data_IF_521087609600
#
_entry.id   IF_521087609600
#
_cell.length_a   1.000
_cell.length_b   1.000
_cell.length_c   1.000
_cell.angle_alpha   90.00
_cell.angle_beta   90.00
_cell.angle_gamma   90.00
#
_symmetry.space_group_name_H-M   'P 1'
#
loop_
_entity.id
_entity.type
_entity.pdbx_description
1 polymer ?
#
# COMPACT_ATOMS: atom_id res chain seq x y z
N UNK A 1 -16.70 42.34 -18.84
CA UNK A 1 -17.46 41.23 -17.86
C UNK A 1 -16.80 39.61 -18.69
N UNK A 2 -15.48 39.51 -18.01
CA UNK A 2 -14.61 38.26 -18.09
C UNK A 2 -15.21 36.79 -17.73
N UNK A 3 -15.74 36.26 -18.30
CA UNK A 3 -16.14 34.63 -18.13
C UNK A 3 -15.09 34.15 -17.58
N UNK A 4 -14.40 33.65 -16.51
CA UNK A 4 -13.17 33.00 -16.46
C UNK A 4 -13.93 31.53 -16.14
N UNK A 5 -13.45 31.08 -17.51
CA UNK A 5 -13.81 29.34 -18.00
C UNK A 5 -13.12 28.31 -16.96
N UNK A 6 -13.90 27.92 -15.85
CA UNK A 6 -12.62 27.02 -14.99
C UNK A 6 -12.80 25.82 -15.32
N UNK A 7 -11.73 25.52 -15.58
CA UNK A 7 -11.17 24.50 -16.43
C UNK A 7 -11.42 23.43 -15.50
N UNK A 8 -12.48 22.50 -15.44
CA UNK A 8 -13.06 21.53 -14.33
C UNK A 8 -11.42 20.36 -14.51
N UNK A 9 -10.20 20.45 -13.82
CA UNK A 9 -9.36 19.44 -13.52
C UNK A 9 -10.09 18.53 -13.31
N UNK A 10 -10.88 17.37 -14.47
CA UNK A 10 -11.18 15.96 -13.78
C UNK A 10 -9.73 15.39 -12.91
N UNK A 11 -10.75 14.74 -11.25
CA UNK A 11 -9.68 14.49 -10.21
C UNK A 11 -8.93 13.11 -10.72
N UNK A 12 -8.11 13.45 -11.65
CA UNK A 12 -7.17 12.14 -11.81
C UNK A 12 -6.55 11.40 -10.62
N UNK A 13 -6.20 12.37 -9.57
CA UNK A 13 -4.45 12.36 -8.89
C UNK A 13 -5.23 11.02 -8.15
N UNK A 14 -6.54 10.71 -7.74
CA UNK A 14 -6.49 9.60 -6.80
C UNK A 14 -6.42 8.09 -7.58
N UNK A 15 -7.09 8.35 -8.85
CA UNK A 15 -6.84 6.52 -9.33
C UNK A 15 -4.97 6.82 -9.13
N UNK A 16 -3.92 7.71 -9.53
CA UNK A 16 -3.14 7.50 -9.82
C UNK A 16 -2.24 6.97 -8.62
N UNK A 17 -2.54 7.81 -7.47
CA UNK A 17 -1.81 7.19 -6.18
C UNK A 17 -2.50 5.83 -5.99
N UNK A 18 -3.87 5.05 -6.45
CA UNK A 18 -4.13 3.75 -5.63
C UNK A 18 -3.04 2.96 -6.67
N UNK A 19 -3.28 3.22 -8.00
CA UNK A 19 -2.25 2.86 -9.07
C UNK A 19 -0.77 2.37 -8.64
N UNK A 20 -0.21 3.74 -8.04
CA UNK A 20 0.98 3.56 -7.33
C UNK A 20 1.44 2.91 -6.39
N UNK A 21 0.31 2.64 -5.30
CA UNK A 21 0.41 1.88 -4.51
C UNK A 21 0.19 0.90 -4.85
N UNK A 22 -0.56 0.01 -5.85
CA UNK A 22 -0.67 -1.23 -5.96
C UNK A 22 0.75 -1.49 -6.51
N UNK A 23 1.23 -1.07 -7.19
CA UNK A 23 2.31 -0.84 -8.03
C UNK A 23 3.53 -1.61 -7.07
N UNK A 24 3.54 0.03 -5.82
CA UNK A 24 4.17 -0.69 -4.90
C UNK A 24 4.43 -2.38 -3.88
N UNK A 25 3.03 -2.74 -3.90
CA UNK A 25 2.89 -3.73 -3.18
C UNK A 25 3.27 -4.83 -3.91
N UNK A 26 2.96 -5.10 -5.12
CA UNK A 26 3.30 -5.84 -6.03
C UNK A 26 4.75 -5.92 -5.79
N UNK A 27 5.44 -4.92 -5.88
CA UNK A 27 7.29 -4.74 -5.93
C UNK A 27 7.67 -5.36 -4.43
N UNK A 28 6.80 -4.93 -3.39
CA UNK A 28 7.19 -5.29 -2.54
C UNK A 28 6.72 -6.69 -2.32
N UNK A 29 5.82 -7.31 -2.27
CA UNK A 29 5.65 -8.55 -2.62
C UNK A 29 6.51 -9.75 -3.45
N UNK A 30 6.84 -9.19 -4.33
CA UNK A 30 7.95 -9.74 -5.34
C UNK A 30 8.98 -9.84 -4.37
N UNK A 31 9.37 -9.06 -3.84
CA UNK A 31 10.78 -8.41 -3.02
C UNK A 31 10.89 -9.77 -1.67
N UNK A 32 9.69 -9.85 -1.26
CA UNK A 32 9.32 -10.93 -0.17
C UNK A 32 9.58 -12.15 -0.49
N UNK A 33 9.15 -13.00 -1.76
CA UNK A 33 9.16 -14.11 -2.11
C UNK A 33 10.22 -14.25 -3.10
N UNK A 34 10.72 -13.51 -3.28
CA UNK A 34 12.27 -13.67 -4.12
C UNK A 34 13.33 -13.41 -3.25
N UNK A 35 13.54 -12.77 -2.28
CA UNK A 35 14.76 -12.47 -1.26
C UNK A 35 14.71 -14.09 -0.51
N UNK A 36 16.19 -13.71 -0.68
CA UNK A 36 16.80 -14.80 0.38
C UNK A 36 16.56 -14.68 1.88
N UNK A 37 16.63 -16.18 2.64
CA UNK A 37 16.36 -16.33 3.68
C UNK A 37 17.39 -16.50 4.75
N UNK A 38 18.74 -16.15 4.14
CA UNK A 38 20.01 -16.54 4.77
C UNK A 38 20.81 -14.97 4.06
N UNK A 39 22.02 -15.16 4.85
CA UNK A 39 22.52 -13.70 4.59
C UNK A 39 24.35 -14.80 4.20
N UNK A 40 24.84 -14.44 2.53
CA UNK A 40 26.15 -14.40 2.54
C UNK A 40 27.21 -14.69 3.24
N UNK A 41 27.63 -15.89 3.01
CA UNK A 41 28.95 -15.99 3.74
C UNK A 41 28.91 -16.28 5.47
N UNK A 42 27.41 -17.03 5.73
CA UNK A 42 27.13 -17.59 7.14
C UNK A 42 27.36 -16.34 8.41
N UNK A 43 27.50 -14.84 7.89
CA UNK A 43 26.94 -13.90 8.74
C UNK A 43 25.84 -14.15 9.78
N UNK A 44 26.28 -13.77 10.62
CA UNK A 44 25.24 -13.30 12.27
C UNK A 44 23.57 -13.26 11.45
N UNK A 45 22.42 -13.86 11.77
CA UNK A 45 21.33 -13.62 10.99
C UNK A 45 20.40 -13.21 12.71
N UNK A 46 19.17 -12.48 12.00
CA UNK A 46 18.46 -12.28 13.40
C UNK A 46 17.99 -10.60 13.97
N UNK A 47 17.08 -10.44 14.63
CA UNK A 47 16.88 -9.10 14.92
C UNK A 47 18.02 -8.98 16.28
N UNK A 48 18.73 -8.83 16.25
CA UNK A 48 19.33 -8.69 17.43
C UNK A 48 20.50 -7.83 17.31
N UNK A 49 21.30 -6.94 18.81
CA UNK A 49 22.30 -6.45 18.56
C UNK A 49 23.82 -6.92 18.02
N UNK A 50 24.08 -6.65 16.89
CA UNK A 50 25.04 -7.42 16.14
C UNK A 50 25.10 -8.10 14.45
N UNK A 51 23.66 -8.23 14.57
CA UNK A 51 23.49 -9.35 13.52
C UNK A 51 22.88 -8.96 12.43
N UNK A 52 23.12 -9.02 11.43
CA UNK A 52 22.24 -8.38 10.14
C UNK A 52 21.09 -9.21 9.95
N UNK A 53 19.92 -8.42 9.35
CA UNK A 53 18.50 -8.87 8.57
C UNK A 53 18.67 -9.69 7.43
N UNK A 54 18.63 -10.48 7.59
CA UNK A 54 18.30 -11.16 6.21
C UNK A 54 17.32 -10.11 5.14
N UNK A 55 17.75 -11.05 4.01
CA UNK A 55 16.91 -9.69 2.79
C UNK A 55 15.90 -10.53 2.97
N UNK A 56 15.11 -11.08 3.51
CA UNK A 56 13.74 -11.24 3.83
C UNK A 56 13.06 -11.07 4.99
N UNK A 57 14.13 -10.79 5.69
CA UNK A 57 13.57 -9.78 7.22
C UNK A 57 13.55 -8.68 7.58
N UNK A 58 14.35 -7.84 6.42
CA UNK A 58 14.61 -6.11 5.86
C UNK A 58 13.20 -6.48 5.08
N UNK A 59 12.89 -7.51 4.41
CA UNK A 59 11.30 -6.85 3.66
C UNK A 59 10.54 -7.14 4.55
N UNK A 60 10.63 -7.39 5.48
CA UNK A 60 8.86 -8.09 6.39
C UNK A 60 9.18 -6.27 7.27
N UNK A 61 10.40 -5.77 7.34
CA UNK A 61 10.67 -4.89 8.36
C UNK A 61 9.96 -3.64 7.57
N UNK A 62 10.61 -3.56 6.06
CA UNK A 62 9.99 -2.66 5.22
C UNK A 62 8.58 -2.65 5.32
N UNK A 63 7.92 -3.72 4.70
CA UNK A 63 6.61 -4.20 4.53
C UNK A 63 6.03 -3.39 6.20
N UNK A 64 6.06 -3.97 6.93
CA UNK A 64 5.77 -3.94 8.11
C UNK A 64 6.04 -2.45 9.26
N UNK A 65 6.70 -1.39 8.68
CA UNK A 65 7.15 0.09 9.33
C UNK A 65 6.74 0.73 8.38
N UNK A 66 7.05 0.85 7.02
CA UNK A 66 6.84 1.62 6.13
C UNK A 66 5.54 1.79 5.11
N UNK A 67 5.42 0.49 4.46
CA UNK A 67 4.50 0.24 3.32
C UNK A 67 3.23 0.34 4.27
N UNK A 68 3.14 -0.52 5.15
CA UNK A 68 1.57 -0.79 5.57
C UNK A 68 1.37 0.76 6.20
N UNK A 69 2.16 1.62 7.62
CA UNK A 69 1.35 2.84 7.70
C UNK A 69 1.09 3.83 6.59
N UNK A 70 2.01 3.81 5.50
CA UNK A 70 1.43 4.79 4.24
C UNK A 70 0.25 3.81 3.66
N UNK A 71 0.32 2.97 3.46
CA UNK A 71 -1.07 2.11 3.05
C UNK A 71 -2.11 2.75 4.00
N UNK A 72 -2.29 2.81 5.27
CA UNK A 72 -3.29 2.92 5.60
C UNK A 72 -3.62 4.97 5.52
N UNK A 73 -2.85 5.99 5.55
CA UNK A 73 -2.94 7.24 5.47
C UNK A 73 -3.41 6.94 3.46
N UNK A 74 -2.87 6.30 2.60
CA UNK A 74 -3.31 6.18 1.84
C UNK A 74 -5.14 6.16 1.49
N UNK A 75 -5.53 5.52 2.01
CA UNK A 75 -6.20 4.45 1.46
C UNK A 75 -7.60 5.45 2.72
N UNK A 76 -7.01 6.12 4.18
CA UNK A 76 -8.21 6.79 4.82
C UNK A 76 -7.92 8.40 4.06
N UNK A 77 -6.88 8.97 3.30
CA UNK A 77 -7.46 10.06 2.90
C UNK A 77 -8.08 9.84 1.39
N UNK A 78 -7.91 9.21 0.63
CA UNK A 78 -8.46 8.35 -0.33
C UNK A 78 -10.18 8.07 -0.07
N UNK A 79 -10.33 7.13 1.08
CA UNK A 79 -11.44 6.68 1.20
C UNK A 79 -12.34 8.38 1.88
N UNK A 80 -11.71 9.06 2.53
CA UNK A 80 -12.90 10.18 3.04
C UNK A 80 -13.42 11.30 1.98
N UNK A 81 -12.29 11.14 0.78
CA UNK A 81 -12.62 12.27 -0.53
C UNK A 81 -14.15 11.42 -1.34
N UNK A 82 -13.58 9.72 -1.44
CA UNK A 82 -14.61 9.06 -2.12
C UNK A 82 -16.05 9.17 -1.16
N UNK A 83 -16.34 8.71 0.06
CA UNK A 83 -17.05 9.01 0.70
C UNK A 83 -18.23 10.36 0.37
N UNK A 84 -17.36 11.49 0.12
CA UNK A 84 -17.95 12.41 -0.49
C UNK A 84 -18.24 12.51 -1.61
N UNK A 85 -18.08 11.94 -2.36
CA UNK A 85 -18.23 11.87 -3.64
C UNK A 85 -19.66 10.22 -4.41
N UNK A 86 -19.77 9.73 -3.69
CA UNK A 86 -20.18 8.28 -3.33
C UNK A 86 -21.82 9.25 -3.21
N UNK A 87 -22.25 10.22 -2.46
CA UNK A 87 -23.01 10.53 -1.74
C UNK A 87 -23.40 11.82 -3.19
N UNK A 88 -22.83 12.18 -4.43
CA UNK A 88 -22.85 12.74 -5.12
C UNK A 88 -23.82 11.83 -6.50
N UNK A 89 -23.42 10.66 -6.30
CA UNK A 89 -24.20 9.81 -7.24
C UNK A 89 -23.65 9.34 -8.64
N UNK A 90 -22.24 9.46 -8.69
CA UNK A 90 -21.61 9.11 -9.24
C UNK A 90 -20.36 7.68 -9.98
N UNK A 91 -21.95 6.83 -11.02
CA UNK A 91 -21.17 5.59 -11.45
C UNK A 91 -19.56 5.09 -11.66
N UNK A 92 -18.56 6.25 -12.00
CA UNK A 92 -17.35 6.17 -11.92
C UNK A 92 -16.72 6.10 -9.90
N UNK A 93 -17.41 6.33 -9.44
CA UNK A 93 -17.11 5.95 -7.79
C UNK A 93 -17.21 4.73 -7.44
N UNK A 94 -18.06 4.06 -8.27
CA UNK A 94 -18.55 2.31 -7.90
C UNK A 94 -16.67 1.89 -8.10
N UNK A 95 -15.81 1.56 -9.39
CA UNK A 95 -15.08 1.47 -9.51
C UNK A 95 -14.04 1.63 -8.66
N UNK A 96 -13.59 3.05 -8.11
CA UNK A 96 -12.98 3.86 -7.16
C UNK A 96 -13.16 2.76 -5.87
N UNK A 97 -14.52 2.61 -5.35
CA UNK A 97 -14.60 1.79 -3.95
C UNK A 97 -13.98 0.31 -4.34
N UNK A 98 -14.59 -0.10 -5.31
CA UNK A 98 -14.29 -1.54 -5.65
C UNK A 98 -12.64 -1.59 -5.42
N UNK A 99 -11.89 -1.03 -6.49
CA UNK A 99 -10.12 -1.29 -6.38
C UNK A 99 -9.72 -0.62 -4.98
N UNK A 100 -10.45 0.51 -4.06
CA UNK A 100 -10.36 0.21 -2.85
C UNK A 100 -10.60 -0.13 -1.22
N UNK A 101 -11.43 -0.95 -1.43
CA UNK A 101 -12.18 -2.25 -0.74
C UNK A 101 -11.01 -3.63 -1.07
N UNK A 102 -10.62 -4.04 -1.97
CA UNK A 102 -10.01 -4.96 -2.99
C UNK A 102 -8.44 -4.64 -2.15
N UNK A 103 -7.86 -3.62 -2.17
CA UNK A 103 -6.71 -3.10 -1.71
C UNK A 103 -6.52 -2.79 -0.24
N UNK A 104 -7.52 -2.41 0.68
CA UNK A 104 -7.53 -2.54 1.77
C UNK A 104 -8.38 -4.31 2.51
N UNK A 105 -8.93 -5.26 1.76
CA UNK A 105 -8.78 -6.61 2.12
C UNK A 105 -7.51 -7.11 1.58
N UNK A 106 -6.31 -6.83 0.86
CA UNK A 106 -5.36 -7.28 0.62
C UNK A 106 -4.40 -6.85 1.52
N UNK A 107 -4.34 -5.53 2.36
CA UNK A 107 -3.56 -5.25 3.22
C UNK A 107 -3.88 -5.82 4.59
N UNK A 108 -5.44 -5.98 4.79
CA UNK A 108 -5.67 -6.64 6.25
C UNK A 108 -5.37 -7.66 6.10
N UNK A 109 -5.33 -8.52 5.08
CA UNK A 109 -4.98 -10.11 5.25
C UNK A 109 -3.28 -10.00 5.54
N UNK A 110 -2.91 -9.37 4.71
CA UNK A 110 -1.23 -9.18 5.14
C UNK A 110 -0.76 -8.57 6.12
N UNK A 111 -1.46 -7.80 6.71
CA UNK A 111 -1.12 -7.40 8.34
C UNK A 111 -1.81 -8.62 9.42
N UNK A 112 -2.73 -9.01 8.84
CA UNK A 112 -3.36 -10.73 9.77
C UNK A 112 -2.61 -11.28 9.81
N UNK A 113 -1.60 -12.46 8.48
CA UNK A 113 -1.00 -13.00 8.63
C UNK A 113 0.50 -12.62 9.26
N UNK A 114 1.14 -11.14 9.08
CA UNK A 114 2.24 -11.09 10.17
C UNK A 114 1.57 -10.64 11.82
N UNK A 115 0.38 -10.59 11.84
CA UNK A 115 0.64 -10.57 13.34
C UNK A 115 -0.01 -11.81 13.99
N UNK A 116 -0.35 -12.97 13.05
CA UNK A 116 -0.90 -14.49 13.07
C UNK A 116 0.66 -15.47 13.20
N UNK A 117 1.92 -14.41 12.87
CA UNK A 117 3.17 -15.17 13.02
C UNK A 117 3.04 -16.48 11.48
N UNK A 118 1.89 -16.24 10.51
CA UNK A 118 1.85 -17.09 9.67
C UNK A 118 3.39 -16.24 8.66
N UNK A 119 3.78 -15.35 8.78
CA UNK A 119 4.76 -15.05 7.64
C UNK A 119 6.00 -14.46 8.74
#
# INVERSE_FOLDING_TARGET
MSTHMQASRRPRGSLIVLVCLALLWVAWAAWYFLAPDSNANGQCEGLGFGCTLTPRDLATFAGTIALGPMTGLVLLVTGAVRIVRVSAGSWRTIWDVIVWSLLSLAVAAVAAGTLAGAF
#
